data_IF_660148193233
#
_entry.id   IF_660148193233
#
_cell.length_a   1.000
_cell.length_b   1.000
_cell.length_c   1.000
_cell.angle_alpha   90.00
_cell.angle_beta   90.00
_cell.angle_gamma   90.00
#
_symmetry.space_group_name_H-M   'P 1'
#
loop_
_entity.id
_entity.type
_entity.pdbx_description
1 polymer ?
#
# COMPACT_ATOMS: atom_id res chain seq x y z
N UNK A 1 1.32 26.81 -9.64
CA UNK A 1 -0.01 26.16 -8.94
C UNK A 1 0.43 25.66 -7.80
N UNK A 2 -0.30 25.50 -6.61
CA UNK A 2 -0.06 24.88 -5.60
C UNK A 2 -0.77 23.35 -5.92
N UNK A 3 -0.54 22.07 -5.17
CA UNK A 3 -0.07 21.15 -5.94
C UNK A 3 -0.36 20.67 -3.87
N UNK A 4 -1.31 19.98 -3.72
CA UNK A 4 -2.09 19.38 -2.39
C UNK A 4 -1.87 17.57 -2.43
N UNK A 5 -0.89 17.22 -1.62
CA UNK A 5 -0.95 15.41 -1.54
C UNK A 5 -1.23 15.12 0.09
N UNK A 6 -2.21 14.16 0.01
CA UNK A 6 -2.78 13.79 1.04
C UNK A 6 -1.78 12.11 1.18
N UNK A 7 -0.81 12.17 2.31
CA UNK A 7 -0.68 10.75 2.94
C UNK A 7 -1.22 10.37 4.18
N UNK A 8 -1.81 9.37 4.19
CA UNK A 8 -2.35 8.96 5.41
C UNK A 8 -1.20 7.41 5.94
N UNK A 9 -1.20 7.03 7.30
CA UNK A 9 -0.90 6.07 7.66
C UNK A 9 -1.37 4.18 7.77
N UNK A 10 -1.22 4.14 8.71
CA UNK A 10 -1.71 2.11 8.24
C UNK A 10 -3.45 2.25 8.28
N UNK A 11 -3.80 1.33 7.65
CA UNK A 11 -5.02 1.07 7.41
C UNK A 11 -5.23 -0.34 7.22
N UNK A 12 -5.83 -0.54 8.46
CA UNK A 12 -6.32 -2.36 8.71
C UNK A 12 -7.41 -2.66 9.30
N UNK A 13 -8.05 -3.04 8.46
CA UNK A 13 -9.67 -3.44 8.91
C UNK A 13 -9.45 -4.75 9.98
N UNK A 14 -9.92 -4.38 10.83
CA UNK A 14 -9.75 -5.25 12.32
C UNK A 14 -10.69 -5.16 12.99
N UNK A 15 -11.14 -6.18 13.62
CA UNK A 15 -12.30 -7.04 14.70
C UNK A 15 -13.78 -5.83 14.37
N UNK A 16 -14.10 -4.94 15.34
CA UNK A 16 -15.31 -3.97 15.10
C UNK A 16 -15.08 -3.35 13.93
N UNK A 17 -14.06 -3.06 12.82
CA UNK A 17 -14.15 -1.97 12.10
C UNK A 17 -14.39 -2.94 10.77
N UNK A 18 -14.26 -4.41 10.45
CA UNK A 18 -14.39 -5.32 10.06
C UNK A 18 -15.98 -5.14 9.22
N UNK A 19 -17.08 -5.26 10.18
CA UNK A 19 -18.14 -5.13 9.64
C UNK A 19 -18.80 -4.10 8.92
N UNK A 20 -18.14 -2.81 9.18
CA UNK A 20 -18.43 -1.42 8.33
C UNK A 20 -17.39 -1.62 6.95
N UNK A 21 -16.30 -2.12 6.89
CA UNK A 21 -16.06 -2.59 5.44
C UNK A 21 -16.77 -3.68 4.77
N UNK A 22 -17.24 -4.49 5.21
CA UNK A 22 -18.07 -5.15 4.66
C UNK A 22 -19.71 -4.39 4.13
N UNK A 23 -20.20 -3.53 5.23
CA UNK A 23 -21.29 -2.93 5.00
C UNK A 23 -21.02 -1.33 3.90
N UNK A 24 -20.09 -1.09 3.59
CA UNK A 24 -19.11 -0.11 2.85
C UNK A 24 -19.91 1.28 3.54
N UNK A 25 -19.58 1.23 4.79
CA UNK A 25 -19.33 2.67 5.41
C UNK A 25 -18.73 3.36 5.55
N UNK A 26 -18.55 3.70 4.26
CA UNK A 26 -16.92 4.50 3.83
C UNK A 26 -17.61 6.26 4.73
N UNK A 27 -18.47 6.90 5.10
CA UNK A 27 -18.50 8.21 5.79
C UNK A 27 -18.46 7.73 7.07
N UNK A 28 -18.75 6.42 7.80
CA UNK A 28 -18.76 6.22 9.08
C UNK A 28 -17.10 5.88 9.74
N UNK A 29 -16.74 5.57 8.53
CA UNK A 29 -15.19 4.71 8.48
C UNK A 29 -13.63 5.91 8.82
N UNK A 30 -14.44 7.15 7.27
CA UNK A 30 -13.58 8.24 7.53
C UNK A 30 -13.60 9.54 8.03
N UNK A 31 -15.57 9.35 8.40
CA UNK A 31 -15.85 10.81 9.04
C UNK A 31 -15.43 12.21 8.36
N UNK A 32 -14.54 13.32 9.46
CA UNK A 32 -14.34 14.21 8.78
C UNK A 32 -13.17 14.31 8.23
N UNK A 33 -12.11 13.65 8.15
CA UNK A 33 -11.12 13.33 7.08
C UNK A 33 -11.36 12.93 5.79
N UNK A 34 -12.96 12.44 5.27
CA UNK A 34 -13.39 12.11 3.95
C UNK A 34 -13.21 13.26 2.82
N UNK A 35 -13.52 14.54 3.69
CA UNK A 35 -13.18 16.01 2.49
C UNK A 35 -12.25 16.29 2.43
N UNK A 36 -10.66 15.95 3.12
CA UNK A 36 -9.74 15.98 2.96
C UNK A 36 -8.85 15.22 1.97
N UNK A 37 -9.38 13.95 2.22
CA UNK A 37 -9.30 12.75 1.30
C UNK A 37 -9.50 13.63 -0.24
N UNK A 38 -10.98 13.77 -0.40
CA UNK A 38 -11.21 14.11 -1.45
C UNK A 38 -11.54 14.97 -2.35
N UNK A 39 -10.82 16.35 -1.68
CA UNK A 39 -10.42 17.48 -1.56
C UNK A 39 -8.29 17.85 -2.05
N UNK A 40 -7.69 16.73 -1.93
CA UNK A 40 -6.35 16.74 -2.27
C UNK A 40 -6.47 16.26 -3.74
N UNK A 41 -5.38 16.98 -4.18
CA UNK A 41 -4.99 16.78 -5.52
C UNK A 41 -4.49 15.06 -5.91
N UNK A 42 -4.09 14.64 -4.73
CA UNK A 42 -3.93 13.12 -4.88
C UNK A 42 -3.95 12.70 -3.58
N UNK A 43 -4.12 11.55 -3.15
CA UNK A 43 -3.89 11.02 -1.92
C UNK A 43 -3.36 9.37 -1.45
N UNK A 44 -2.86 9.32 -0.81
CA UNK A 44 -2.47 7.78 -0.43
C UNK A 44 -2.42 7.27 1.00
N UNK A 45 -2.53 5.92 0.53
CA UNK A 45 -2.94 5.19 2.21
C UNK A 45 -2.04 4.01 2.05
N UNK A 46 -1.42 3.33 3.52
CA UNK A 46 -0.80 2.32 3.68
C UNK A 46 -1.67 0.91 3.95
N UNK A 47 -2.23 0.48 3.04
CA UNK A 47 -3.07 -0.79 3.19
C UNK A 47 -2.22 -2.09 3.40
N UNK A 48 -2.48 -2.34 4.63
CA UNK A 48 -1.48 -3.28 5.28
C UNK A 48 -2.26 -4.41 5.75
N UNK A 49 -2.82 -4.75 5.40
CA UNK A 49 -3.63 -6.46 4.94
C UNK A 49 -4.45 -6.81 4.20
N UNK A 50 -3.48 -7.97 3.56
CA UNK A 50 -3.63 -8.92 2.55
C UNK A 50 -4.82 -8.96 2.12
N UNK A 51 -5.46 -9.31 1.24
CA UNK A 51 -6.84 -9.60 0.76
C UNK A 51 -6.90 -10.74 0.42
N UNK A 52 -8.01 -11.49 1.57
CA UNK A 52 -8.29 -13.05 1.29
C UNK A 52 -9.38 -13.42 0.40
N UNK A 53 -9.43 -13.68 -1.07
CA UNK A 53 -10.60 -14.55 -1.68
C UNK A 53 -11.48 -15.68 -0.76
N UNK A 54 -10.89 -16.92 -0.72
CA UNK A 54 -11.32 -18.12 -0.63
C UNK A 54 -10.62 -18.40 1.03
N UNK A 55 -9.46 -19.16 0.91
CA UNK A 55 -8.93 -19.78 2.06
C UNK A 55 -7.96 -19.13 2.73
N UNK A 56 -7.96 -18.94 4.03
CA UNK A 56 -6.69 -18.81 5.00
C UNK A 56 -5.44 -18.99 4.54
N UNK A 57 -4.46 -19.04 4.07
CA UNK A 57 -3.15 -19.59 4.47
C UNK A 57 -1.64 -18.65 4.66
N UNK A 58 -2.33 -18.66 6.25
CA UNK A 58 -0.86 -17.81 6.96
C UNK A 58 0.10 -18.67 6.94
N UNK A 59 1.28 -17.44 6.21
CA UNK A 59 2.74 -17.72 6.94
C UNK A 59 2.82 -17.74 8.41
N UNK A 60 4.33 -18.72 9.21
CA UNK A 60 4.57 -18.92 10.03
C UNK A 60 5.73 -17.73 10.43
N UNK A 61 5.20 -17.15 11.68
CA UNK A 61 5.89 -15.46 12.33
C UNK A 61 5.20 -15.32 13.52
N UNK A 62 6.16 -14.53 14.41
CA UNK A 62 5.80 -14.08 15.66
C UNK A 62 4.69 -12.86 15.44
N UNK A 63 3.81 -12.66 16.13
CA UNK A 63 2.73 -11.68 15.84
C UNK A 63 1.28 -12.32 15.48
N UNK A 64 0.57 -11.30 15.15
CA UNK A 64 -0.46 -11.55 14.33
C UNK A 64 -0.26 -11.79 12.85
N UNK A 65 -1.18 -12.74 11.93
CA UNK A 65 -1.18 -12.70 10.69
C UNK A 65 -2.60 -11.89 10.17
N UNK A 66 -2.49 -10.24 9.67
CA UNK A 66 -3.89 -10.17 8.77
C UNK A 66 -3.95 -10.49 8.06
N UNK A 67 -5.11 -10.04 7.44
CA UNK A 67 -5.96 -10.12 6.36
C UNK A 67 -7.43 -9.48 6.43
N UNK A 68 -7.77 -9.41 5.39
CA UNK A 68 -8.90 -8.13 4.37
C UNK A 68 -9.40 -8.81 3.58
N UNK A 69 -10.64 -8.07 3.07
CA UNK A 69 -11.52 -8.76 2.56
C UNK A 69 -11.11 -7.70 1.03
N UNK A 70 -11.83 -7.69 -0.41
CA UNK A 70 -12.00 -6.96 -1.12
C UNK A 70 -13.30 -5.68 -1.15
N UNK A 71 -13.92 -5.86 0.18
CA UNK A 71 -14.82 -4.72 0.50
C UNK A 71 -14.22 -3.63 0.86
N UNK A 72 -13.17 -3.91 1.80
CA UNK A 72 -12.42 -3.16 2.27
C UNK A 72 -11.21 -2.32 1.66
N UNK A 73 -10.66 -2.97 0.31
CA UNK A 73 -10.30 -2.48 -0.70
C UNK A 73 -11.20 -1.02 -1.53
N UNK A 74 -12.23 -2.04 -1.71
CA UNK A 74 -13.46 -1.01 -2.21
C UNK A 74 -14.12 0.41 -1.42
N UNK A 75 -13.71 0.26 -0.37
CA UNK A 75 -14.20 1.30 0.71
C UNK A 75 -12.91 2.55 0.72
N UNK A 76 -11.71 1.86 0.37
CA UNK A 76 -10.50 2.86 -0.07
C UNK A 76 -10.29 3.67 -0.89
N UNK A 77 -11.01 3.20 -2.31
CA UNK A 77 -11.36 3.26 -3.38
C UNK A 77 -12.61 4.78 -3.60
N UNK A 78 -13.28 4.43 -2.30
CA UNK A 78 -14.84 4.84 -2.76
C UNK A 78 -14.49 6.03 -1.54
N UNK A 79 -13.84 6.51 -0.79
CA UNK A 79 -12.91 7.16 -0.21
C UNK A 79 -12.69 7.92 -0.68
N UNK A 80 -12.31 8.17 -2.06
CA UNK A 80 -11.49 8.79 -2.71
C UNK A 80 -9.86 8.34 -2.82
N UNK A 81 -9.13 7.70 -2.25
CA UNK A 81 -7.99 7.63 -2.01
C UNK A 81 -7.75 6.85 -3.57
N UNK A 82 -6.24 7.48 -4.14
CA UNK A 82 -5.80 7.55 -5.67
C UNK A 82 -4.87 6.47 -5.60
N UNK A 83 -4.17 5.88 -4.37
CA UNK A 83 -3.25 4.96 -4.73
C UNK A 83 -3.18 4.26 -3.10
N UNK A 84 -2.95 2.96 -2.90
CA UNK A 84 -2.25 2.40 -1.68
C UNK A 84 -0.61 1.80 -2.00
N UNK A 85 -0.17 2.18 -0.58
CA UNK A 85 1.26 1.45 -0.49
C UNK A 85 1.42 0.25 0.10
N UNK A 86 1.97 -0.78 -0.27
CA UNK A 86 1.76 -2.25 -0.27
C UNK A 86 3.37 -2.78 0.33
N UNK A 87 4.27 -1.81 0.43
CA UNK A 87 5.27 -2.41 1.54
C UNK A 87 5.42 -2.27 2.72
N UNK A 88 4.78 -3.36 3.40
CA UNK A 88 4.65 -3.34 5.05
C UNK A 88 4.87 -4.93 5.31
N UNK A 89 5.50 -4.86 6.65
CA UNK A 89 5.74 -6.17 7.26
C UNK A 89 4.11 -7.37 7.28
N UNK A 90 3.30 -6.69 7.17
CA UNK A 90 2.10 -7.83 6.64
C UNK A 90 1.69 -7.88 5.60
N UNK A 91 1.97 -7.64 4.35
CA UNK A 91 1.95 -7.55 3.08
C UNK A 91 1.83 -9.33 2.60
N UNK A 92 2.53 -9.53 3.27
CA UNK A 92 3.01 -11.35 2.92
C UNK A 92 2.24 -12.35 3.71
N UNK A 93 1.13 -11.49 5.11
CA UNK A 93 0.46 -12.50 6.25
C UNK A 93 -0.22 -13.83 5.38
N UNK A 94 -0.14 -13.78 4.35
CA UNK A 94 -1.39 -14.93 3.45
C UNK A 94 -1.04 -15.55 2.69
N UNK A 95 0.63 -15.51 2.65
CA UNK A 95 1.44 -16.18 1.92
C UNK A 95 1.52 -15.60 0.57
N UNK A 96 1.30 -16.62 -0.83
CA UNK A 96 1.91 -15.86 -2.14
C UNK A 96 0.74 -15.53 -2.46
N UNK A 97 -0.62 -16.72 -1.79
CA UNK A 97 -2.13 -16.39 -2.43
C UNK A 97 -2.09 -15.05 -1.78
N UNK A 98 -2.45 -13.98 -0.83
CA UNK A 98 -2.65 -13.27 -0.41
C UNK A 98 -2.22 -11.79 -0.79
N UNK A 99 -0.63 -12.35 -1.37
CA UNK A 99 0.12 -11.05 -2.15
C UNK A 99 -0.71 -11.20 -3.81
N UNK A 100 -0.83 -12.18 -4.31
CA UNK A 100 -1.39 -11.94 -5.62
C UNK A 100 -2.97 -11.84 -5.23
N UNK A 101 -3.60 -12.03 -4.66
CA UNK A 101 -5.22 -11.68 -4.55
C UNK A 101 -4.98 -10.13 -4.22
N UNK A 102 -4.46 -9.75 -3.47
CA UNK A 102 -4.20 -8.39 -3.39
C UNK A 102 -3.70 -7.28 -4.62
N UNK A 103 -2.79 -7.93 -5.63
CA UNK A 103 -2.50 -7.27 -6.71
C UNK A 103 -3.63 -7.06 -7.57
N UNK A 104 -4.62 -8.25 -7.77
CA UNK A 104 -5.32 -8.36 -8.37
C UNK A 104 -6.70 -7.55 -8.60
N UNK A 105 -6.96 -7.84 -7.02
CA UNK A 105 -8.16 -7.18 -6.76
C UNK A 105 -7.91 -5.23 -7.00
N UNK A 106 -6.54 -4.99 -6.87
CA UNK A 106 -6.07 -3.36 -7.13
C UNK A 106 -6.21 -3.03 -8.33
N UNK A 107 -5.77 -4.11 -9.03
CA UNK A 107 -6.26 -3.97 -11.08
C UNK A 107 -7.76 -3.90 -11.33
N UNK A 108 -8.22 -5.11 -10.73
CA UNK A 108 -9.73 -5.17 -10.90
C UNK A 108 -10.51 -3.73 -10.78
N UNK A 109 -10.06 -3.25 -10.30
CA UNK A 109 -11.06 -2.02 -9.42
C UNK A 109 -10.07 -0.58 -9.76
N UNK A 110 -9.44 -0.53 -10.85
CA UNK A 110 -8.42 -0.17 -10.86
C UNK A 110 -7.92 1.30 -10.00
N UNK A 111 -7.37 0.40 -8.99
CA UNK A 111 -6.32 1.37 -7.67
C UNK A 111 -5.19 1.27 -7.59
N UNK A 112 -4.90 2.30 -7.95
CA UNK A 112 -3.00 2.29 -8.32
C UNK A 112 -2.38 2.00 -6.76
N UNK A 113 -1.26 1.13 -7.09
CA UNK A 113 -0.97 0.48 -6.06
C UNK A 113 0.87 0.45 -6.21
N UNK A 114 1.96 0.78 -4.62
CA UNK A 114 3.15 0.80 -4.72
C UNK A 114 3.98 -0.04 -3.75
N UNK A 115 5.14 -0.60 -4.27
CA UNK A 115 5.72 -0.93 -3.10
C UNK A 115 5.48 -2.82 -2.99
N UNK A 116 4.69 -3.20 -3.50
CA UNK A 116 4.18 -4.84 -3.36
C UNK A 116 4.39 -5.29 -4.90
N UNK A 117 4.54 -6.65 -5.44
CA UNK A 117 4.91 -7.09 -6.48
C UNK A 117 4.92 -8.78 -6.14
N UNK A 118 4.67 -9.53 -6.99
CA UNK A 118 4.62 -10.67 -7.50
C UNK A 118 5.90 -11.65 -7.38
N UNK A 119 6.76 -10.74 -7.38
CA UNK A 119 8.41 -10.95 -7.24
C UNK A 119 9.10 -9.66 -6.71
N UNK A 120 10.34 -9.53 -6.54
CA UNK A 120 11.44 -8.14 -6.15
C UNK A 120 11.43 -7.45 -7.24
N UNK A 121 11.31 -7.95 -8.83
CA UNK A 121 11.31 -6.80 -9.89
C UNK A 121 9.81 -5.84 -10.12
N UNK A 122 9.27 -6.95 -9.47
CA UNK A 122 7.73 -5.84 -9.31
C UNK A 122 7.62 -5.12 -8.47
N UNK A 123 7.74 -5.65 -7.12
CA UNK A 123 7.83 -5.09 -5.96
C UNK A 123 8.76 -3.53 -5.71
N UNK A 124 9.74 -3.69 -6.84
CA UNK A 124 11.05 -2.18 -6.70
C UNK A 124 10.03 -0.94 -8.07
N UNK A 125 8.74 -1.80 -8.23
CA UNK A 125 8.49 -0.45 -9.46
C UNK A 125 8.22 0.59 -9.30
N UNK A 126 8.65 1.61 -9.91
CA UNK A 126 8.85 2.85 -9.60
C UNK A 126 6.85 3.35 -10.04
N UNK A 127 6.16 3.88 -9.52
CA UNK A 127 4.96 4.27 -9.89
C UNK A 127 5.09 5.92 -9.87
N UNK A 128 4.75 6.41 -11.19
CA UNK A 128 4.57 7.62 -12.06
C UNK A 128 3.19 8.07 -11.71
N UNK A 129 2.63 9.19 -11.48
CA UNK A 129 1.67 9.40 -11.62
C UNK A 129 2.05 11.55 -11.54
N UNK A 130 0.99 11.72 -12.72
CA UNK A 130 1.06 13.13 -13.33
C UNK A 130 -0.13 14.11 -12.40
N UNK A 131 -0.12 14.40 -11.41
CA UNK A 131 -0.81 15.34 -10.74
C UNK A 131 -0.26 16.74 -11.00
N UNK A 132 -1.62 17.16 -11.67
CA UNK A 132 -1.96 18.67 -12.53
C UNK A 132 -1.13 18.67 -13.61
N UNK A 133 0.08 19.28 -13.33
CA UNK A 133 1.37 20.11 -14.39
C UNK A 133 2.62 19.39 -14.39
N UNK A 134 2.76 18.63 -12.87
CA UNK A 134 3.40 17.94 -12.58
C UNK A 134 3.76 16.45 -12.63
N UNK A 135 5.02 15.74 -13.24
CA UNK A 135 4.95 14.06 -12.94
C UNK A 135 5.62 14.06 -11.08
N UNK A 136 5.20 13.05 -10.47
CA UNK A 136 5.77 12.82 -9.35
C UNK A 136 5.99 11.59 -9.28
N UNK A 137 6.98 10.80 -8.52
CA UNK A 137 7.35 9.08 -8.78
C UNK A 137 7.63 8.63 -7.03
N UNK A 138 6.77 8.21 -7.29
CA UNK A 138 6.47 7.29 -5.84
C UNK A 138 7.04 6.20 -5.42
N UNK A 139 8.21 5.73 -4.55
CA UNK A 139 8.96 4.83 -3.99
C UNK A 139 8.53 4.13 -3.10
N UNK A 140 8.28 3.38 -2.46
CA UNK A 140 7.50 3.08 -1.01
C UNK A 140 8.57 1.36 -0.77
N UNK A 141 8.86 1.41 0.07
CA UNK A 141 9.73 0.20 1.01
C UNK A 141 9.57 0.06 2.35
N UNK A 142 9.44 -1.06 2.78
CA UNK A 142 9.44 -1.72 4.15
C UNK A 142 10.70 -2.30 4.86
N UNK A 143 10.82 -2.41 5.79
CA UNK A 143 12.24 -3.04 6.46
C UNK A 143 12.10 -4.55 6.31
N UNK A 144 13.38 -4.82 6.61
CA UNK A 144 13.70 -6.36 6.10
C UNK A 144 12.87 -7.73 7.26
N UNK A 145 11.39 -7.64 7.39
CA UNK A 145 10.95 -8.28 8.16
C UNK A 145 10.12 -9.61 7.27
N UNK A 146 9.01 -10.50 7.49
CA UNK A 146 8.40 -12.00 6.99
C UNK A 146 7.90 -11.33 5.08
N UNK A 147 7.89 -10.31 5.57
CA UNK A 147 7.41 -9.69 3.79
C UNK A 147 7.62 -9.41 2.63
N UNK A 148 9.19 -9.37 2.90
CA UNK A 148 9.99 -9.20 1.69
C UNK A 148 9.73 -10.33 0.36
N UNK A 149 9.83 -9.25 -0.69
CA UNK A 149 9.57 -10.25 -1.80
C UNK A 149 10.82 -10.37 -2.35
N UNK A 150 11.00 -12.03 -3.25
CA UNK A 150 12.65 -12.19 -3.71
C UNK A 150 12.07 -12.58 -5.34
N UNK A 151 13.23 -12.94 -5.97
CA UNK A 151 13.36 -13.51 -7.23
C UNK A 151 11.94 -14.11 -7.71
N UNK A 152 11.94 -15.04 -7.46
CA UNK A 152 10.42 -16.28 -7.14
C UNK A 152 9.35 -16.04 -6.30
N UNK A 153 8.87 -15.19 -5.49
CA UNK A 153 8.30 -14.81 -4.79
C UNK A 153 7.86 -13.30 -4.19
N UNK A 154 6.44 -13.45 -4.27
CA UNK A 154 5.92 -12.11 -4.16
C UNK A 154 6.01 -11.81 -2.81
N UNK A 155 5.87 -10.28 -2.35
CA UNK A 155 5.63 -9.50 -1.03
C UNK A 155 6.10 -7.79 -1.18
N UNK A 156 6.63 -7.03 -0.10
CA UNK A 156 6.66 -5.91 0.04
C UNK A 156 8.14 -5.73 -0.83
N UNK A 157 8.43 -4.33 -1.27
CA UNK A 157 10.05 -3.83 -2.03
C UNK A 157 10.56 -3.70 -0.54
N UNK A 158 11.97 -4.14 -0.34
CA UNK A 158 12.70 -4.10 0.86
C UNK A 158 13.63 -2.57 0.85
N UNK A 159 13.51 -2.03 1.95
CA UNK A 159 14.45 -1.47 3.03
C UNK A 159 15.87 -1.62 2.36
N UNK A 160 17.02 -1.31 1.13
CA UNK A 160 17.79 -1.32 1.09
C UNK A 160 18.03 -0.39 0.23
N UNK A 161 19.10 0.62 1.34
CA UNK A 161 19.98 2.02 0.74
C UNK A 161 20.29 2.33 -0.48
N UNK A 162 21.12 0.91 -0.90
CA UNK A 162 21.77 0.22 -2.26
C UNK A 162 20.84 1.07 -3.63
N UNK A 163 19.90 0.27 -3.23
CA UNK A 163 18.65 0.06 -4.28
C UNK A 163 17.53 1.02 -4.43
N UNK A 164 17.12 1.46 -2.94
CA UNK A 164 16.66 2.72 -3.01
C UNK A 164 17.48 4.06 -3.41
N UNK A 165 18.84 4.11 -3.43
CA UNK A 165 19.24 5.48 -3.98
C UNK A 165 19.68 5.11 -5.79
N UNK A 166 19.61 3.94 -6.32
CA UNK A 166 19.20 4.06 -7.59
C UNK A 166 18.22 4.02 -8.41
N UNK A 167 16.95 3.74 -7.49
CA UNK A 167 15.56 3.93 -8.05
C UNK A 167 15.41 5.36 -8.10
N UNK A 168 16.13 6.08 -6.53
CA UNK A 168 15.54 7.53 -6.42
C UNK A 168 16.05 8.54 -8.07
N UNK A 169 17.69 7.87 -8.40
CA UNK A 169 18.28 8.60 -9.59
C UNK A 169 17.52 8.21 -10.69
N UNK A 170 17.16 7.05 -10.64
CA UNK A 170 16.34 6.53 -12.15
C UNK A 170 14.96 7.87 -12.30
N UNK A 171 14.11 7.44 -10.82
CA UNK A 171 13.09 8.29 -10.87
C UNK A 171 13.43 9.86 -11.08
N UNK A 172 14.26 10.42 -10.77
CA UNK A 172 14.38 11.99 -10.94
C UNK A 172 14.74 12.04 -12.56
N UNK A 173 15.20 11.47 -13.44
CA UNK A 173 15.28 11.34 -14.81
C UNK A 173 14.00 11.69 -15.55
N UNK A 174 12.61 11.25 -15.18
CA UNK A 174 11.33 11.20 -15.33
C UNK A 174 10.41 12.25 -14.87
N UNK A 175 10.73 12.11 -13.23
CA UNK A 175 9.67 13.18 -12.56
C UNK A 175 10.41 13.79 -12.16
N UNK A 176 9.05 14.85 -11.98
CA UNK A 176 9.42 16.60 -11.41
C UNK A 176 10.16 16.74 -9.65
N UNK A 177 9.02 14.98 -9.04
CA UNK A 177 9.83 15.32 -7.60
C UNK A 177 9.40 13.80 -7.25
N UNK A 178 10.25 12.91 -6.36
CA UNK A 178 10.33 11.82 -6.01
C UNK A 178 9.73 11.70 -4.59
N UNK A 179 8.65 10.78 -3.95
CA UNK A 179 8.25 10.57 -2.92
C UNK A 179 9.07 9.45 -2.30
N UNK A 180 9.21 9.15 -1.25
CA UNK A 180 9.73 8.13 -0.57
C UNK A 180 8.96 7.85 0.31
N UNK A 181 8.59 6.78 0.51
CA UNK A 181 7.27 6.38 1.66
C UNK A 181 7.93 4.95 2.28
N UNK A 182 8.55 5.23 3.31
CA UNK A 182 9.12 4.65 4.21
C UNK A 182 7.97 3.75 5.37
N UNK A 183 8.03 2.65 5.78
CA UNK A 183 7.15 1.61 6.33
C UNK A 183 8.53 1.03 6.91
N UNK A 184 8.63 1.03 8.54
CA UNK A 184 9.96 1.08 9.49
C UNK A 184 9.45 1.51 10.39
N UNK A 185 10.20 0.69 12.04
CA UNK A 185 10.07 1.25 13.28
C UNK A 185 10.40 0.26 14.08
N UNK A 186 10.16 0.63 15.49
CA UNK A 186 10.66 -0.57 16.44
C UNK A 186 8.86 -0.22 16.94
N UNK A 187 8.29 -1.46 16.88
CA UNK A 187 6.66 -1.27 17.88
C UNK A 187 6.99 -1.42 18.91
N UNK A 188 6.27 -0.44 20.13
CA UNK A 188 5.65 -0.23 21.45
C UNK A 188 7.31 0.40 22.21
N UNK A 189 7.94 1.23 21.21
CA UNK A 189 9.27 1.66 21.21
C UNK A 189 8.60 3.91 20.97
N UNK A 190 8.69 4.54 22.33
CA UNK A 190 8.18 6.03 21.96
C UNK A 190 9.22 6.96 21.35
#
# INVERSE_FOLDING_TARGET
>A
MLISILIAGDLVPHERTVPLFEAHKTDYLFGDILSLIRESDFSVVNFEAPIVLDKLTPIRKSGPNLYSSLAAMEVVKDAGFDMITLANNHFRDQGQSGVCNTLSCADSIGLNYVGGGKNLEEARKINYQRIKDKIFAFINVCEQEYSIAEDEYGGSNPYDLINIHHDIIEARKRADYVILIIHAGIEHYP
#
